data_IF_600776050759
#
_entry.id   IF_600776050759
#
_cell.length_a   1.000
_cell.length_b   1.000
_cell.length_c   1.000
_cell.angle_alpha   90.00
_cell.angle_beta   90.00
_cell.angle_gamma   90.00
#
_symmetry.space_group_name_H-M   'P 1'
#
loop_
_entity.id
_entity.type
_entity.pdbx_description
1 polymer ?
#
# COMPACT_ATOMS: atom_id res chain seq x y z
N UNK A 1 14.68 -11.82 -2.44
CA UNK A 1 14.84 -10.78 -3.68
C UNK A 1 13.06 -10.04 -3.20
N UNK A 2 12.93 -9.54 -2.53
CA UNK A 2 11.03 -9.19 -2.18
C UNK A 2 11.33 -7.41 -1.67
N UNK A 3 12.04 -7.65 -0.46
CA UNK A 3 12.31 -5.87 0.37
C UNK A 3 12.61 -4.90 -0.72
N UNK A 4 13.13 -4.62 -1.51
CA UNK A 4 13.58 -4.03 -2.57
C UNK A 4 13.04 -3.51 -3.64
N UNK A 5 11.86 -4.17 -4.02
CA UNK A 5 11.03 -4.20 -5.02
C UNK A 5 10.03 -3.63 -4.63
N UNK A 6 9.36 -4.43 -3.19
CA UNK A 6 8.60 -3.78 -2.73
C UNK A 6 8.03 -1.79 -2.33
N UNK A 7 9.61 -1.76 -1.89
CA UNK A 7 9.50 -0.21 -1.38
C UNK A 7 9.74 0.67 -2.82
N UNK A 8 9.97 0.08 -3.67
CA UNK A 8 10.08 0.66 -5.14
C UNK A 8 8.54 1.19 -5.76
N UNK A 9 8.20 -0.05 -5.25
CA UNK A 9 6.61 0.03 -5.66
C UNK A 9 6.08 1.07 -5.27
N UNK A 10 5.73 0.90 -3.35
CA UNK A 10 5.52 1.90 -2.25
C UNK A 10 6.11 2.82 -3.07
N UNK A 11 7.15 3.63 -3.21
CA UNK A 11 7.76 5.15 -3.78
C UNK A 11 6.96 5.21 -4.90
N UNK A 12 6.90 4.06 -6.23
CA UNK A 12 5.75 4.79 -7.20
C UNK A 12 4.66 5.18 -6.90
N UNK A 13 3.82 4.45 -5.98
CA UNK A 13 2.16 4.82 -5.57
C UNK A 13 2.23 6.06 -4.92
N UNK A 14 3.18 5.95 -4.05
CA UNK A 14 3.51 7.13 -3.17
C UNK A 14 3.47 8.82 -3.89
N UNK A 15 4.69 8.44 -5.14
CA UNK A 15 4.31 9.83 -6.02
C UNK A 15 3.39 9.88 -7.47
N UNK A 16 2.52 8.61 -7.51
CA UNK A 16 1.03 8.83 -8.68
C UNK A 16 0.34 9.35 -7.62
N UNK A 17 0.02 9.04 -6.18
CA UNK A 17 -0.97 9.61 -5.25
C UNK A 17 -0.54 10.91 -4.45
N UNK A 18 0.69 11.33 -4.82
CA UNK A 18 1.17 12.81 -4.36
C UNK A 18 1.94 12.64 -2.71
N UNK A 19 1.24 11.39 -1.75
CA UNK A 19 1.83 11.08 -0.58
C UNK A 19 2.81 11.83 -0.08
N UNK A 20 3.07 12.70 1.07
CA UNK A 20 3.56 13.24 1.69
C UNK A 20 4.77 12.25 2.55
N UNK A 21 5.55 12.06 2.54
CA UNK A 21 6.53 10.82 3.65
C UNK A 21 5.73 9.94 4.47
N UNK A 22 5.13 11.35 5.54
CA UNK A 22 4.50 10.63 6.51
C UNK A 22 3.30 9.46 6.38
N UNK A 23 2.49 10.08 5.01
CA UNK A 23 1.42 9.12 4.69
C UNK A 23 1.58 8.52 3.93
N UNK A 24 2.82 8.31 3.20
CA UNK A 24 3.33 6.83 2.55
C UNK A 24 3.60 6.05 3.68
N UNK A 25 4.61 6.53 5.28
CA UNK A 25 4.88 5.99 5.91
C UNK A 25 3.79 5.04 6.81
N UNK A 26 2.44 5.67 7.01
CA UNK A 26 1.07 5.29 7.51
C UNK A 26 0.53 4.31 6.06
N UNK A 27 0.39 4.81 5.01
CA UNK A 27 0.17 3.97 4.00
C UNK A 27 0.98 2.20 3.99
N UNK A 28 1.90 2.25 4.49
CA UNK A 28 2.86 1.32 4.65
C UNK A 28 2.65 0.42 5.64
N UNK A 29 1.91 0.95 6.89
CA UNK A 29 1.44 0.31 8.02
C UNK A 29 -0.21 -0.31 7.67
N UNK A 30 -0.75 0.62 6.75
CA UNK A 30 -1.82 0.03 6.30
C UNK A 30 -1.65 -1.43 5.79
N UNK A 31 -0.90 -1.39 4.82
CA UNK A 31 -0.92 -2.70 3.99
C UNK A 31 -0.28 -3.63 5.12
N UNK A 32 0.39 -3.90 5.76
CA UNK A 32 0.83 -4.63 6.52
C UNK A 32 -0.48 -5.26 7.84
N UNK A 33 -1.53 -4.00 8.03
CA UNK A 33 -2.64 -4.52 8.57
C UNK A 33 -3.57 -5.50 7.99
N UNK A 34 -4.07 -4.79 6.20
CA UNK A 34 -4.43 -5.69 5.56
C UNK A 34 -4.45 -7.11 5.33
N UNK A 35 -2.48 -7.41 5.48
CA UNK A 35 -1.99 -8.51 5.32
C UNK A 35 -2.75 -9.61 6.56
N UNK A 36 -2.07 -8.76 7.69
CA UNK A 36 -2.39 -9.49 9.04
C UNK A 36 -4.29 -9.65 9.12
N UNK A 37 -4.94 -9.17 8.60
CA UNK A 37 -6.22 -9.37 8.72
C UNK A 37 -7.06 -10.23 7.50
N UNK A 38 -5.72 -10.84 6.68
CA UNK A 38 -5.85 -11.86 5.48
C UNK A 38 -6.66 -11.22 4.05
N UNK A 39 -6.38 -9.73 4.06
CA UNK A 39 -6.84 -8.99 2.92
C UNK A 39 -5.48 -8.97 2.02
N UNK A 40 -4.59 -9.88 2.00
CA UNK A 40 -3.04 -9.94 1.53
C UNK A 40 -3.14 -9.84 -0.09
N UNK A 41 -2.01 -9.86 -0.79
CA UNK A 41 -2.52 -9.49 -2.04
C UNK A 41 -2.20 -10.66 -3.24
N UNK A 42 -2.13 -11.09 -3.99
CA UNK A 42 -2.21 -12.33 -4.93
C UNK A 42 -0.88 -12.69 -5.65
N UNK A 43 0.13 -11.75 -5.25
CA UNK A 43 1.24 -12.10 -6.47
C UNK A 43 1.80 -12.97 -5.34
N UNK A 44 1.89 -13.72 -4.70
CA UNK A 44 2.92 -14.77 -3.94
C UNK A 44 2.06 -15.16 -2.81
N UNK A 45 1.97 -16.79 -2.69
CA UNK A 45 1.62 -17.36 -1.27
C UNK A 45 1.74 -16.82 -0.31
N UNK A 46 2.70 -15.46 0.34
CA UNK A 46 2.89 -14.44 1.27
C UNK A 46 1.89 -13.61 2.00
N UNK A 47 0.86 -13.28 0.30
CA UNK A 47 -0.10 -12.21 0.57
C UNK A 47 0.87 -10.77 0.05
N UNK A 48 1.81 -10.92 -1.11
CA UNK A 48 2.24 -9.70 -1.14
C UNK A 48 1.20 -8.96 -2.55
N UNK A 49 1.27 -7.60 -2.18
CA UNK A 49 0.43 -7.26 -3.39
C UNK A 49 1.01 -7.26 -4.46
N UNK A 50 0.23 -7.15 -6.26
CA UNK A 50 0.71 -6.93 -7.18
C UNK A 50 0.75 -5.06 -7.20
N UNK A 51 1.44 -4.46 -7.91
CA UNK A 51 1.20 -3.17 -8.26
C UNK A 51 -0.49 -2.87 -8.66
N UNK A 52 -1.08 -3.38 -9.19
CA UNK A 52 -2.32 -2.79 -9.15
C UNK A 52 -3.27 -3.11 -8.01
N UNK A 53 -3.10 -4.11 -7.25
CA UNK A 53 -3.86 -4.01 -6.23
C UNK A 53 -3.12 -3.26 -5.41
N UNK A 54 -1.78 -2.84 -4.91
CA UNK A 54 -0.89 -1.63 -4.28
C UNK A 54 -2.05 -0.21 -4.89
N UNK A 55 -2.37 -0.05 -5.94
CA UNK A 55 -3.23 1.09 -6.51
C UNK A 55 -3.86 1.47 -6.09
N UNK A 56 -4.97 0.50 -5.67
CA UNK A 56 -6.51 0.03 -5.39
C UNK A 56 -6.31 0.36 -3.68
N UNK A 57 -5.71 -0.50 -3.25
CA UNK A 57 -5.30 -0.11 -1.54
C UNK A 57 -4.83 1.32 -1.54
N UNK A 58 -4.02 2.00 -2.41
CA UNK A 58 -3.70 3.51 -2.11
C UNK A 58 -4.98 4.36 -2.07
N UNK A 59 -6.05 3.68 -3.10
CA UNK A 59 -7.09 4.87 -3.25
C UNK A 59 -7.89 4.60 -1.80
N UNK A 60 -8.27 3.26 -1.54
CA UNK A 60 -9.37 3.35 -0.08
C UNK A 60 -8.62 3.82 0.97
N UNK A 61 -7.52 3.84 0.67
CA UNK A 61 -6.54 4.39 2.29
C UNK A 61 -6.88 5.82 1.93
N UNK A 62 -6.36 6.67 0.97
CA UNK A 62 -6.78 7.69 1.03
C UNK A 62 -8.18 8.42 0.70
N UNK A 63 -9.46 7.47 0.50
CA UNK A 63 -10.30 7.63 0.39
C UNK A 63 -11.13 7.56 1.82
N UNK A 64 -10.70 7.02 3.15
CA UNK A 64 -10.45 7.22 4.08
C UNK A 64 -10.21 8.13 5.27
N UNK A 65 -9.21 8.38 4.31
CA UNK A 65 -8.68 9.48 5.18
C UNK A 65 -9.15 10.83 4.71
N UNK A 66 -9.49 10.98 3.68
CA UNK A 66 -10.35 12.09 3.25
C UNK A 66 -11.95 12.31 4.22
N UNK A 67 -12.15 11.19 4.20
CA UNK A 67 -13.52 10.82 4.86
C UNK A 67 -13.89 11.07 6.32
N UNK A 68 -12.54 10.96 7.06
CA UNK A 68 -12.10 12.15 8.46
C UNK A 68 -11.71 13.25 8.46
N UNK A 69 -11.84 14.15 7.38
CA UNK A 69 -11.37 15.44 7.17
C UNK A 69 -12.69 16.31 7.17
#
# INVERSE_FOLDING_TARGET
>A
MGKKDDLKQIDAIAREFRMLPELRKTFGLFLEEEKRNGYGGTLNDRGDFTYPELRQKAKEFLENINYDS
#
